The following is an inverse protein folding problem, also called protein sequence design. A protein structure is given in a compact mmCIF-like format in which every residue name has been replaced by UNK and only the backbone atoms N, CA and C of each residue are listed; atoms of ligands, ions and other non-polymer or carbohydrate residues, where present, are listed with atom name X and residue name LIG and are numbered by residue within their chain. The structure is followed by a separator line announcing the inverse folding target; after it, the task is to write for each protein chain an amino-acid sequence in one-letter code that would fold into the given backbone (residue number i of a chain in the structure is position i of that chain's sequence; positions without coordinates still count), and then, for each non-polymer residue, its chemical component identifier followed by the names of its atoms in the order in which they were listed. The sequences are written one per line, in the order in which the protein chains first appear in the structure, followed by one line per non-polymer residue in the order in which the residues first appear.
data_IF_113837184358
#
_entry.id   IF_113837184358
#
_cell.length_a   1.000
_cell.length_b   1.000
_cell.length_c   1.000
_cell.angle_alpha   90.00
_cell.angle_beta   90.00
_cell.angle_gamma   90.00
#
_symmetry.space_group_name_H-M   'P 1'
#
loop_
_entity.id
_entity.type
_entity.pdbx_description
1 polymer ?
#
# COMPACT_ATOMS: atom_id res chain seq x y z
N UNK A 1 16.13 13.16 12.04
CA UNK A 1 16.07 13.73 10.65
C UNK A 1 15.16 13.74 10.21
N UNK A 2 14.55 14.42 10.12
CA UNK A 2 13.36 15.19 9.24
C UNK A 2 13.84 14.75 7.37
N UNK A 3 13.46 14.11 7.30
CA UNK A 3 13.17 13.38 5.73
C UNK A 3 11.53 13.80 5.43
N UNK A 4 11.78 15.02 4.45
CA UNK A 4 10.25 15.87 3.99
C UNK A 4 9.14 14.52 3.67
N UNK A 5 7.97 15.08 3.59
CA UNK A 5 7.29 14.01 2.55
C UNK A 5 7.56 13.37 1.87
N UNK A 6 7.07 11.80 1.67
CA UNK A 6 7.56 11.05 0.44
C UNK A 6 6.06 11.14 0.06
N UNK A 7 6.31 11.31 -1.41
CA UNK A 7 5.29 11.23 -2.76
C UNK A 7 5.57 9.91 -3.57
N UNK A 8 4.39 9.27 -3.35
CA UNK A 8 5.05 7.91 -4.29
C UNK A 8 3.36 7.59 -5.26
N UNK A 9 3.85 6.83 -6.59
CA UNK A 9 2.84 6.56 -7.36
C UNK A 9 2.14 5.14 -6.56
N UNK A 10 1.20 5.11 -7.39
CA UNK A 10 0.45 3.39 -7.25
C UNK A 10 1.11 2.87 -6.88
N UNK A 11 1.88 2.40 -8.18
CA UNK A 11 2.75 1.19 -8.85
C UNK A 11 4.07 1.31 -7.35
N UNK A 12 4.70 2.21 -7.12
CA UNK A 12 5.79 2.96 -6.56
C UNK A 12 4.84 2.07 -4.70
N UNK A 13 4.11 2.17 -4.54
CA UNK A 13 3.55 1.87 -3.27
C UNK A 13 3.29 0.35 -2.32
N UNK A 14 2.38 -0.08 -4.16
CA UNK A 14 2.39 -1.20 -4.24
C UNK A 14 3.74 -2.40 -4.29
N UNK A 15 4.17 -1.76 -5.38
CA UNK A 15 6.24 -2.54 -5.02
C UNK A 15 6.79 -2.55 -3.99
N UNK A 16 6.84 -1.29 -2.97
CA UNK A 16 7.56 -1.48 -1.66
C UNK A 16 6.80 -2.53 -0.51
N UNK A 17 5.39 -2.67 -1.06
CA UNK A 17 4.60 -3.26 -0.14
C UNK A 17 4.65 -4.96 -0.84
N UNK A 18 4.90 -4.99 -1.46
CA UNK A 18 5.65 -6.22 -1.81
C UNK A 18 6.75 -7.11 -1.56
N UNK A 19 7.80 -5.74 -1.28
CA UNK A 19 9.19 -6.57 -1.06
C UNK A 19 9.03 -6.48 0.93
N UNK A 20 8.00 -6.28 1.27
CA UNK A 20 8.09 -6.85 2.77
C UNK A 20 7.46 -8.52 2.87
N UNK A 21 8.36 -9.16 3.42
CA UNK A 21 8.01 -10.63 3.64
C UNK A 21 6.34 -10.80 4.37
N UNK A 22 5.87 -11.70 3.87
CA UNK A 22 4.49 -12.39 4.46
C UNK A 22 4.56 -12.34 5.57
N UNK A 23 3.17 -11.91 6.59
CA UNK A 23 3.04 -12.00 7.87
C UNK A 23 3.10 -13.13 8.26
N UNK A 24 3.88 -13.32 9.13
CA UNK A 24 4.39 -14.58 10.15
C UNK A 24 3.25 -14.82 11.28
N UNK A 25 3.51 -15.72 12.09
CA UNK A 25 2.68 -15.94 13.19
C UNK A 25 2.97 -14.51 14.86
N UNK A 26 4.37 -14.48 14.64
CA UNK A 26 4.83 -13.80 15.54
C UNK A 26 4.78 -12.40 15.36
N UNK A 27 3.62 -11.81 14.17
CA UNK A 27 3.89 -10.18 13.71
C UNK A 27 2.93 -9.91 14.83
N UNK A 28 3.08 -8.67 15.55
CA UNK A 28 1.91 -7.67 15.99
C UNK A 28 0.77 -7.69 15.21
N UNK A 29 -0.40 -8.33 15.31
CA UNK A 29 -1.42 -8.33 15.19
C UNK A 29 -2.26 -6.86 14.38
N UNK A 30 -1.80 -6.06 15.01
CA UNK A 30 -1.66 -5.06 14.85
C UNK A 30 -1.41 -4.12 13.25
N UNK A 31 0.10 -4.87 13.15
CA UNK A 31 1.15 -4.69 11.91
C UNK A 31 -0.02 -5.33 10.86
N UNK A 32 -0.04 -6.99 10.96
CA UNK A 32 -0.65 -7.48 10.31
C UNK A 32 -2.05 -6.73 9.61
N UNK A 33 -3.04 -6.10 10.38
CA UNK A 33 -4.27 -5.87 10.09
C UNK A 33 -3.98 -4.13 9.02
N UNK A 34 -2.76 -3.37 9.52
CA UNK A 34 -2.44 -2.11 9.01
C UNK A 34 -1.77 -2.22 7.80
N UNK A 35 -1.07 -3.40 7.48
CA UNK A 35 -0.42 -4.03 6.27
C UNK A 35 -1.83 -4.48 5.16
N UNK A 36 -2.70 -4.92 5.79
CA UNK A 36 -3.86 -5.41 4.68
C UNK A 36 -4.59 -4.44 4.63
N UNK A 37 -4.98 -3.41 5.45
CA UNK A 37 -5.60 -2.28 5.05
C UNK A 37 -5.03 -1.10 4.28
N UNK A 38 -3.60 -0.69 3.95
CA UNK A 38 -2.73 -0.49 3.18
C UNK A 38 -3.10 -1.46 1.73
N UNK A 39 -2.82 -2.37 1.43
CA UNK A 39 -3.40 -3.54 0.44
C UNK A 39 -4.67 -2.90 -0.32
N UNK A 40 -5.94 -3.03 0.56
CA UNK A 40 -7.27 -2.93 0.27
C UNK A 40 -7.32 -1.76 -0.16
N UNK A 41 -7.02 -0.38 0.33
CA UNK A 41 -6.79 1.02 0.31
C UNK A 41 -5.97 1.42 -1.30
N UNK A 42 -4.76 0.58 -1.59
CA UNK A 42 -4.03 0.53 -2.95
C UNK A 42 -4.99 0.43 -4.09
N UNK A 43 -5.32 -0.78 -3.81
CA UNK A 43 -6.81 -1.55 -4.88
C UNK A 43 -7.87 -0.69 -5.00
N UNK A 44 -8.73 -0.18 -4.19
CA UNK A 44 -9.43 0.72 -4.07
C UNK A 44 -8.48 2.15 -5.25
N UNK A 45 -8.11 2.97 -4.67
CA UNK A 45 -7.35 3.65 -5.66
C UNK A 45 -6.88 3.33 -6.90
N UNK A 46 -6.26 2.24 -7.30
CA UNK A 46 -6.34 1.66 -8.40
C UNK A 46 -7.13 1.84 -9.63
N UNK A 47 -8.61 0.83 -8.67
CA UNK A 47 -9.66 0.89 -9.33
C UNK A 47 -10.73 2.27 -9.56
N UNK A 48 -10.09 3.31 -8.66
CA UNK A 48 -10.67 4.62 -8.97
C UNK A 48 -9.86 5.52 -9.94
N UNK A 49 -8.88 4.95 -10.28
CA UNK A 49 -7.67 5.80 -11.09
C UNK A 49 -8.09 5.33 -12.66
N UNK A 50 -8.15 4.13 -12.51
CA UNK A 50 -8.97 3.31 -14.04
C UNK A 50 -10.36 3.64 -14.22
N UNK A 51 -11.03 4.27 -13.78
CA UNK A 51 -12.43 4.67 -13.93
C UNK A 51 -12.46 5.97 -14.38
N UNK A 52 -11.46 6.63 -14.40
CA UNK A 52 -11.66 8.41 -14.76
C UNK A 52 -10.84 8.26 -15.97
N UNK A 53 -10.14 7.79 -16.63
CA UNK A 53 -9.37 7.28 -18.00
C UNK A 53 -9.85 7.37 -19.41
N UNK A 54 -11.33 6.96 -19.37
CA UNK A 54 -12.20 6.39 -20.12
C UNK A 54 -13.24 7.71 -20.87
N UNK A 55 -12.66 8.93 -20.96
CA UNK A 55 -13.56 10.20 -21.21
C UNK A 55 -13.02 10.94 -22.79
#
# INVERSE_FOLDING_TARGET
MNRGPIVLTIDEAEYLLDQLPPPSSDDEQFVVKLRRRLQDLLADLRAGAEGTGAN
#
